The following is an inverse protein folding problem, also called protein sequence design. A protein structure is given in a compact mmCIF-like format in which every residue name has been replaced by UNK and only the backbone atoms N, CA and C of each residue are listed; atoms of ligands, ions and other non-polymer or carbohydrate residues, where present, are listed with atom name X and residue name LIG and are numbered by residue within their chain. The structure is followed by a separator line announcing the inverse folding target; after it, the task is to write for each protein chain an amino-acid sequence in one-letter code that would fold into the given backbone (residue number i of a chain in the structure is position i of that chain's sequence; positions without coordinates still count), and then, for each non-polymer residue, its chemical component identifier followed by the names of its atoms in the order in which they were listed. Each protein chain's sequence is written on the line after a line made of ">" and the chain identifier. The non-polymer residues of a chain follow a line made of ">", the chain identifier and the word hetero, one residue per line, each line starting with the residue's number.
data_IF_924081113471
#
_entry.id   IF_924081113471
#
_cell.length_a   1.000
_cell.length_b   1.000
_cell.length_c   1.000
_cell.angle_alpha   90.00
_cell.angle_beta   90.00
_cell.angle_gamma   90.00
#
_symmetry.space_group_name_H-M   'P 1'
#
loop_
_entity.id
_entity.type
_entity.pdbx_description
1 polymer ?
#
# COMPACT_ATOMS: atom_id res chain seq x y z
N UNK A 1 -13.02 -0.96 16.46
CA UNK A 1 -12.05 -1.15 15.09
C UNK A 1 -12.46 -2.84 15.02
N UNK A 2 -12.14 -2.94 13.84
CA UNK A 2 -12.39 -4.17 13.02
C UNK A 2 -11.07 -4.91 13.35
N UNK A 3 -11.16 -6.24 14.31
CA UNK A 3 -9.64 -7.03 14.17
C UNK A 3 -8.96 -7.52 12.90
N UNK A 4 -8.27 -8.23 12.77
CA UNK A 4 -7.07 -8.42 11.69
C UNK A 4 -8.39 -9.73 10.61
N UNK A 5 -8.88 -10.53 11.47
CA UNK A 5 -9.58 -11.60 10.61
C UNK A 5 -10.74 -11.26 10.54
N UNK A 6 -11.78 -10.11 11.10
CA UNK A 6 -12.31 -9.19 10.14
C UNK A 6 -11.68 -8.74 8.75
N UNK A 7 -10.82 -8.10 9.04
CA UNK A 7 -10.72 -7.48 7.55
C UNK A 7 -10.17 -8.48 6.87
N UNK A 8 -9.26 -9.34 7.15
CA UNK A 8 -8.35 -10.12 6.20
C UNK A 8 -9.67 -10.73 5.38
N UNK A 9 -10.78 -11.26 6.06
CA UNK A 9 -12.26 -11.69 5.25
C UNK A 9 -12.78 -10.57 4.27
N UNK A 10 -12.20 -9.54 4.58
CA UNK A 10 -12.82 -8.06 3.40
C UNK A 10 -12.16 -8.73 2.60
N UNK A 11 -10.57 -8.29 2.53
CA UNK A 11 -9.66 -8.47 1.86
C UNK A 11 -9.34 -9.25 0.76
N UNK A 12 -10.30 -10.78 1.61
CA UNK A 12 -9.64 -12.17 0.66
C UNK A 12 -10.60 -11.93 -0.83
N UNK A 13 -11.33 -10.59 -0.91
CA UNK A 13 -12.61 -10.51 -2.07
C UNK A 13 -11.75 -10.04 -2.92
N UNK A 14 -10.58 -9.07 -2.43
CA UNK A 14 -9.47 -9.01 -3.89
C UNK A 14 -9.38 -9.83 -4.87
N UNK A 15 -9.89 -9.40 -6.35
CA UNK A 15 -9.56 -10.68 -7.35
C UNK A 15 -8.03 -11.00 -7.34
N UNK A 16 -7.31 -12.07 -8.03
CA UNK A 16 -6.45 -12.15 -8.54
C UNK A 16 -5.77 -11.75 -9.57
N UNK A 17 -4.94 -11.77 -9.99
CA UNK A 17 -4.27 -10.72 -11.47
C UNK A 17 -5.28 -9.43 -12.06
N UNK A 18 -5.27 -8.71 -10.55
CA UNK A 18 -5.76 -7.19 -10.73
C UNK A 18 -4.26 -6.14 -11.38
N UNK A 19 -4.62 -5.36 -12.33
CA UNK A 19 -4.05 -4.36 -12.76
C UNK A 19 -3.74 -3.08 -11.93
N UNK A 20 -4.79 -2.83 -11.00
CA UNK A 20 -5.11 -1.48 -9.96
C UNK A 20 -5.78 -1.75 -8.98
N UNK A 21 -4.82 -1.93 -7.49
CA UNK A 21 -5.54 -1.62 -6.31
C UNK A 21 -5.90 -0.79 -5.69
N UNK A 22 -6.84 0.02 -5.90
CA UNK A 22 -7.18 1.54 -4.87
C UNK A 22 -7.68 1.08 -3.45
N UNK A 23 -7.32 1.58 -2.19
CA UNK A 23 -7.95 1.55 -1.03
C UNK A 23 -7.63 3.80 -0.31
N UNK A 24 -8.49 2.83 0.54
CA UNK A 24 -7.96 4.16 1.55
C UNK A 24 -7.19 4.13 2.68
N UNK A 25 -7.12 2.98 3.27
CA UNK A 25 -6.31 2.50 4.04
C UNK A 25 -5.24 2.01 3.61
N UNK A 26 -3.90 2.52 4.40
CA UNK A 26 -2.74 1.85 3.38
C UNK A 26 -2.30 0.73 4.07
N UNK A 27 -1.10 0.12 2.74
CA UNK A 27 0.01 -1.38 3.26
C UNK A 27 1.22 -0.97 3.84
N UNK A 28 2.19 -1.87 4.41
CA UNK A 28 2.82 -1.92 4.91
C UNK A 28 3.96 -1.83 3.85
N UNK A 29 4.30 -1.32 2.81
CA UNK A 29 4.64 -1.39 1.92
C UNK A 29 5.55 0.02 1.27
N UNK A 30 7.37 0.15 1.41
CA UNK A 30 7.46 1.37 0.92
C UNK A 30 6.77 2.79 1.29
N UNK A 31 6.54 2.26 2.69
CA UNK A 31 6.23 3.70 3.67
C UNK A 31 5.12 4.42 3.06
N UNK A 32 4.64 4.14 2.54
CA UNK A 32 3.35 4.59 1.94
C UNK A 32 1.93 5.23 2.66
N UNK A 33 1.93 3.74 4.37
CA UNK A 33 1.64 4.19 5.15
C UNK A 33 2.33 4.67 6.28
N UNK A 34 3.29 4.93 6.57
CA UNK A 34 4.04 5.77 7.73
C UNK A 34 4.08 7.44 7.59
N UNK A 35 4.10 8.42 8.64
CA UNK A 35 4.39 9.70 8.60
C UNK A 35 5.81 9.76 8.64
N UNK A 36 6.06 10.76 7.94
CA UNK A 36 7.12 11.06 8.54
C UNK A 36 7.25 13.15 8.67
N UNK A 37 6.57 13.10 9.22
CA UNK A 37 6.70 14.84 10.21
C UNK A 37 6.91 14.81 11.13
N UNK A 38 7.69 15.76 11.75
CA UNK A 38 8.19 16.15 13.40
C UNK A 38 9.18 14.86 13.97
N UNK A 39 10.01 14.66 12.92
CA UNK A 39 10.97 13.38 13.76
C UNK A 39 10.68 12.31 14.29
N UNK A 40 8.94 12.24 14.26
CA UNK A 40 8.30 10.27 15.09
C UNK A 40 7.83 9.99 13.41
N UNK A 41 8.47 9.10 13.39
CA UNK A 41 7.64 7.77 12.52
C UNK A 41 7.01 6.88 13.55
N UNK A 42 5.12 7.00 12.43
CA UNK A 42 4.05 5.97 12.98
C UNK A 42 3.38 5.71 11.98
N UNK A 43 3.32 3.96 12.23
CA UNK A 43 2.71 3.57 11.09
C UNK A 43 1.55 3.12 11.19
N UNK A 44 0.77 4.18 10.09
CA UNK A 44 -0.66 3.50 9.94
C UNK A 44 -1.22 2.89 9.17
N UNK A 45 -0.30 1.48 9.03
CA UNK A 45 -0.92 0.40 7.67
C UNK A 45 -1.73 -0.22 8.52
N UNK A 46 -2.10 -1.24 7.32
CA UNK A 46 -2.84 -2.65 7.47
C UNK A 46 -2.41 -3.61 7.87
N UNK A 47 -2.08 -4.81 8.48
CA UNK A 47 -1.27 -5.75 8.17
C UNK A 47 -2.38 -7.09 7.41
N UNK A 48 -3.35 -7.13 7.55
CA UNK A 48 -4.19 -7.64 6.81
C UNK A 48 -4.83 -7.25 5.01
N UNK A 49 -4.24 -5.95 4.63
CA UNK A 49 -4.41 -5.37 3.73
C UNK A 49 -2.32 -5.96 2.71
N UNK A 50 -2.05 -6.07 3.82
CA UNK A 50 -0.23 -5.86 3.44
C UNK A 50 -0.20 -7.74 2.93
N UNK A 51 -0.57 -8.41 3.86
CA UNK A 51 -0.65 -9.73 3.45
C UNK A 51 -1.38 -10.54 2.01
N UNK A 52 -2.60 -9.60 2.03
CA UNK A 52 -3.41 -9.79 0.75
C UNK A 52 -3.01 -9.07 -0.41
N UNK A 53 -2.30 -7.98 -0.55
CA UNK A 53 -1.31 -7.53 -1.52
C UNK A 53 -0.85 -8.53 -1.45
N UNK A 54 0.67 -9.31 -0.65
CA UNK A 54 1.53 -9.88 -0.85
C UNK A 54 1.25 -11.13 -1.88
N UNK A 55 -0.21 -11.65 -1.51
CA UNK A 55 -1.07 -13.22 -1.91
C UNK A 55 -1.43 -13.06 -3.24
N UNK A 56 -2.14 -11.31 -4.05
CA UNK A 56 -2.58 -11.40 -5.19
C UNK A 56 -2.02 -10.88 -5.79
N UNK A 57 -1.20 -9.98 -5.25
CA UNK A 57 0.31 -9.56 -6.29
C UNK A 57 -0.39 -8.61 -7.38
N UNK A 58 -0.69 -7.50 -7.18
CA UNK A 58 -1.81 -6.63 -8.14
C UNK A 58 -0.49 -5.76 -8.89
N UNK A 59 -0.08 -5.72 -10.13
CA UNK A 59 0.63 -4.91 -10.43
C UNK A 59 1.02 -2.93 -9.46
N UNK A 60 -0.50 -2.36 -9.59
CA UNK A 60 -0.56 -1.31 -8.53
C UNK A 60 -0.95 -1.53 -7.61
N UNK A 61 -0.87 -1.09 -6.20
CA UNK A 61 -1.67 -1.29 -4.82
C UNK A 61 -1.78 0.68 -4.49
N UNK A 62 -2.54 1.00 -5.16
CA UNK A 62 -2.42 2.75 -4.65
C UNK A 62 -3.19 3.15 -3.38
N UNK A 63 -3.03 3.99 -1.97
CA UNK A 63 -3.65 4.26 -1.07
C UNK A 63 -3.68 5.55 -0.69
N UNK A 64 -4.19 6.33 0.45
CA UNK A 64 -4.41 7.69 1.00
C UNK A 64 -4.01 7.61 2.52
N UNK A 65 -4.77 8.26 2.65
CA UNK A 65 -4.82 8.84 4.20
C UNK A 65 -3.57 9.09 5.04
N UNK A 66 -2.64 8.78 4.85
CA UNK A 66 -0.93 9.12 5.21
C UNK A 66 -0.88 10.12 4.32
N UNK A 67 -1.03 11.40 4.78
CA UNK A 67 -0.64 12.56 3.94
C UNK A 67 1.20 12.26 3.56
N UNK A 68 1.84 12.09 4.66
CA UNK A 68 2.75 12.33 4.56
C UNK A 68 3.97 10.67 4.31
N UNK A 69 3.02 9.86 4.18
CA UNK A 69 3.34 8.74 3.27
C UNK A 69 3.95 8.84 1.83
N UNK A 70 4.71 8.05 1.79
CA UNK A 70 5.77 7.91 0.13
C UNK A 70 4.71 8.28 -1.02
N UNK A 71 4.93 9.33 -1.78
CA UNK A 71 3.92 9.28 -3.05
C UNK A 71 4.53 8.93 -4.17
N UNK A 72 5.82 8.41 -4.17
CA UNK A 72 6.71 8.16 -5.23
C UNK A 72 6.33 6.54 -5.81
N UNK A 73 5.99 6.79 -6.55
CA UNK A 73 5.70 5.00 -7.42
C UNK A 73 6.72 4.11 -6.84
N UNK A 74 7.30 2.98 -6.00
CA UNK A 74 7.93 2.27 -5.74
C UNK A 74 7.56 1.15 -6.00
N UNK A 75 8.58 0.09 -6.70
CA UNK A 75 8.26 -0.95 -6.50
C UNK A 75 8.92 -1.99 -5.66
N UNK A 76 7.94 -2.55 -5.07
CA UNK A 76 8.32 -3.66 -3.70
C UNK A 76 8.20 -4.42 -4.53
N UNK A 77 9.68 -5.62 -3.95
CA UNK A 77 9.54 -7.09 -4.47
C UNK A 77 8.58 -7.47 -3.13
N UNK A 78 7.55 -8.80 -3.67
CA UNK A 78 6.54 -9.42 -3.20
C UNK A 78 6.36 -10.56 -3.16
N UNK A 79 7.03 -11.76 -2.22
CA UNK A 79 6.82 -13.23 -2.63
C UNK A 79 6.28 -13.74 -1.21
N UNK A 80 5.60 -14.62 -1.31
CA UNK A 80 4.83 -15.69 -0.64
C UNK A 80 5.00 -16.08 0.98
N UNK A 81 4.82 -16.02 1.79
CA UNK A 81 5.67 -15.60 3.30
C UNK A 81 7.29 -15.55 3.47
N UNK A 82 7.74 -17.28 2.72
CA UNK A 82 9.46 -17.46 3.43
C UNK A 82 9.78 -17.76 1.77
N UNK A 83 10.64 -16.23 1.79
CA UNK A 83 11.73 -16.27 0.61
C UNK A 83 12.99 -17.76 0.82
N UNK A 84 12.98 -18.69 -0.19
CA UNK A 84 14.10 -19.40 -0.68
C UNK A 84 14.47 -19.06 -1.94
N UNK A 85 15.79 -19.57 -2.58
CA UNK A 85 16.10 -19.80 -3.91
C UNK A 85 15.18 -19.50 -5.14
N UNK A 86 14.18 -20.60 -4.95
CA UNK A 86 13.35 -20.50 -6.26
C UNK A 86 11.68 -19.89 -5.80
N UNK A 87 12.04 -19.34 -4.97
CA UNK A 87 10.60 -18.27 -4.19
C UNK A 87 10.07 -17.45 -5.66
N UNK A 88 9.31 -17.81 -6.51
CA UNK A 88 8.50 -16.67 -7.06
C UNK A 88 7.93 -15.36 -6.38
N UNK A 89 8.77 -14.28 -7.28
CA UNK A 89 8.40 -12.46 -6.63
C UNK A 89 8.14 -12.29 -7.98
N UNK A 90 7.50 -11.59 -7.63
CA UNK A 90 6.91 -10.10 -8.42
C UNK A 90 7.09 -8.78 -7.88
N UNK A 91 7.50 -7.61 -8.53
CA UNK A 91 7.01 -6.11 -7.98
C UNK A 91 5.41 -5.74 -8.25
N UNK A 92 5.05 -5.21 -6.46
CA UNK A 92 3.51 -4.10 -6.60
C UNK A 92 4.34 -3.19 -6.80
N UNK A 93 3.92 -2.31 -7.43
CA UNK A 93 3.83 -0.41 -7.98
C UNK A 93 3.43 -0.14 -6.58
N UNK A 94 3.28 0.55 -5.41
CA UNK A 94 3.09 1.42 -4.48
C UNK A 94 3.35 2.74 -4.60
N UNK A 95 2.18 3.58 -4.57
CA UNK A 95 2.30 5.21 -3.95
C UNK A 95 1.22 5.26 -3.11
N UNK A 96 1.39 6.44 -1.96
CA UNK A 96 0.43 7.15 -1.87
C UNK A 96 -0.08 8.59 -2.69
N UNK A 97 -1.35 8.21 -3.03
CA UNK A 97 -2.09 9.21 -4.22
C UNK A 97 -3.00 10.65 -2.81
N UNK A 98 -2.54 11.03 -2.21
CA UNK A 98 -3.32 11.76 -1.29
C UNK A 98 -3.22 13.16 -2.19
N UNK A 99 -3.86 14.07 -2.43
CA UNK A 99 -3.57 15.16 -2.99
C UNK A 99 -3.46 16.59 -1.88
N UNK A 100 -3.58 15.97 -0.43
CA UNK A 100 -3.80 16.49 0.43
C UNK A 100 -2.65 16.45 1.54
N UNK A 101 -2.09 17.94 2.23
CA UNK A 101 -0.94 17.60 3.07
C UNK A 101 -1.87 17.55 4.82
N UNK A 102 -1.03 17.05 5.68
CA UNK A 102 -1.83 17.09 6.94
C UNK A 102 -2.09 18.13 7.78
N UNK A 103 -2.59 19.60 6.97
CA UNK A 103 -3.20 20.51 7.60
C UNK A 103 -4.60 20.52 6.15
N UNK A 104 -4.66 19.20 5.44
CA UNK A 104 -5.90 19.08 4.85
C UNK A 104 -6.01 19.87 3.66
N UNK A 105 -5.00 20.97 3.22
CA UNK A 105 -4.52 22.05 2.20
C UNK A 105 -4.03 21.03 1.11
N UNK A 106 -4.73 21.26 -0.46
CA UNK A 106 -3.90 20.84 -1.62
C UNK A 106 -2.41 21.28 -1.64
N UNK A 107 -2.10 20.06 -1.86
CA UNK A 107 -0.75 20.47 -1.63
C UNK A 107 0.06 18.95 -2.72
N UNK A 108 -0.10 17.93 -3.01
CA UNK A 108 0.39 17.24 -3.94
C UNK A 108 -0.28 16.96 -4.86
N UNK A 109 0.21 16.80 -6.28
CA UNK A 109 -0.19 17.12 -7.82
C UNK A 109 -0.61 15.59 -7.66
N UNK A 110 -1.95 15.60 -8.28
CA UNK A 110 -2.10 14.36 -8.81
C UNK A 110 -1.33 13.11 -9.55
N UNK A 111 -1.35 11.93 -8.85
CA UNK A 111 -0.34 10.91 -9.33
C UNK A 111 -0.59 10.44 -10.95
N UNK A 112 0.33 10.32 -12.38
CA UNK A 112 -0.04 9.96 -12.89
C UNK A 112 0.85 9.13 -13.89
N UNK A 113 0.95 8.11 -14.78
CA UNK A 113 1.40 7.31 -15.10
C UNK A 113 0.67 6.76 -15.94
N UNK A 114 1.65 5.63 -17.06
CA UNK A 114 0.98 5.03 -18.47
C UNK A 114 0.88 3.67 -17.94
N UNK A 115 0.33 2.35 -18.21
CA UNK A 115 0.12 1.63 -18.30
C UNK A 115 0.40 0.62 -19.27
#
# INVERSE_FOLDING_TARGET
>A
MANHAELAKKYEKIPKDLDILITHEASNLAEVGTTHDNGTEIQYCCAALTDEIRRKKPKYALCGHVHTGNHNITACPVYDYVFQEETEWTNVRVANVSILDESYSIYFKPTTFEL
#
